data_IF_547078070576
#
_entry.id   IF_547078070576
#
_cell.length_a   1.000
_cell.length_b   1.000
_cell.length_c   1.000
_cell.angle_alpha   90.00
_cell.angle_beta   90.00
_cell.angle_gamma   90.00
#
_symmetry.space_group_name_H-M   'P 1'
#
loop_
_entity.id
_entity.type
_entity.pdbx_description
1 polymer ?
#
# COMPACT_ATOMS: atom_id res chain seq x y z
N UNK A 1 -16.81 0.60 -13.33
CA UNK A 1 -18.30 0.35 -13.29
C UNK A 1 -18.77 -0.83 -14.60
N UNK A 2 -18.08 0.10 -15.73
CA UNK A 2 -18.53 -1.18 -16.62
C UNK A 2 -18.04 -2.43 -16.89
N UNK A 3 -17.33 -3.04 -15.80
CA UNK A 3 -16.84 -4.58 -15.84
C UNK A 3 -17.75 -5.20 -15.11
N UNK A 4 -18.30 -4.96 -14.30
CA UNK A 4 -19.47 -5.07 -13.01
C UNK A 4 -20.77 -5.12 -13.91
N UNK A 5 -20.88 -4.53 -15.15
CA UNK A 5 -22.01 -4.30 -16.34
C UNK A 5 -22.33 -5.53 -16.86
N UNK A 6 -21.09 -6.12 -17.58
CA UNK A 6 -20.26 -7.15 -18.66
C UNK A 6 -20.76 -8.20 -18.11
N UNK A 7 -20.42 -8.69 -16.48
CA UNK A 7 -20.34 -10.11 -16.02
C UNK A 7 -22.08 -10.40 -15.10
N UNK A 8 -22.45 -9.25 -16.09
CA UNK A 8 -24.29 -9.57 -15.62
C UNK A 8 -25.38 -10.50 -16.44
N UNK A 9 -24.91 -10.54 -17.61
CA UNK A 9 -25.41 -11.65 -18.57
C UNK A 9 -24.69 -12.58 -19.26
N UNK A 10 -24.58 -13.58 -19.52
CA UNK A 10 -23.92 -14.63 -19.96
C UNK A 10 -23.30 -14.21 -21.45
N UNK A 11 -24.17 -13.76 -22.17
CA UNK A 11 -24.82 -13.25 -23.92
C UNK A 11 -23.47 -11.57 -23.80
N UNK A 12 -23.30 -10.81 -22.78
CA UNK A 12 -23.00 -9.61 -22.92
C UNK A 12 -21.24 -10.20 -22.85
N UNK A 13 -20.87 -11.01 -22.15
CA UNK A 13 -19.91 -11.54 -21.57
C UNK A 13 -19.01 -12.28 -22.61
N UNK A 14 -19.97 -13.19 -24.00
CA UNK A 14 -19.62 -13.84 -24.88
C UNK A 14 -19.35 -13.04 -25.79
N UNK A 15 -19.91 -11.80 -26.09
CA UNK A 15 -20.15 -10.97 -27.39
C UNK A 15 -18.82 -9.65 -27.28
N UNK A 16 -18.71 -9.37 -25.66
CA UNK A 16 -17.66 -8.57 -25.57
C UNK A 16 -15.97 -9.66 -26.02
N UNK A 17 -15.99 -10.89 -25.26
CA UNK A 17 -14.67 -11.76 -25.65
C UNK A 17 -14.70 -12.36 -27.27
N UNK A 18 -16.10 -12.68 -27.91
CA UNK A 18 -15.89 -12.32 -29.31
C UNK A 18 -15.63 -11.43 -30.01
N UNK A 19 -15.89 -10.11 -29.65
CA UNK A 19 -15.23 -8.27 -29.61
C UNK A 19 -13.64 -8.70 -29.63
N UNK A 20 -13.17 -9.51 -28.88
CA UNK A 20 -12.14 -9.09 -28.50
C UNK A 20 -11.29 -9.92 -29.23
N UNK A 21 -11.84 -11.17 -29.12
CA UNK A 21 -10.91 -12.31 -30.64
C UNK A 21 -11.17 -11.80 -31.75
N UNK A 22 -12.22 -10.96 -32.51
CA UNK A 22 -12.46 -10.53 -34.04
C UNK A 22 -11.09 -9.50 -33.76
N UNK A 23 -10.89 -8.38 -32.88
CA UNK A 23 -9.76 -7.40 -32.95
C UNK A 23 -9.18 -8.11 -33.27
N UNK A 24 -8.42 -9.26 -32.01
CA UNK A 24 -7.15 -9.91 -32.04
C UNK A 24 -6.84 -10.61 -33.52
N UNK A 25 -7.63 -11.40 -34.32
CA UNK A 25 -7.76 -11.78 -35.46
C UNK A 25 -7.88 -11.03 -36.67
N UNK A 26 -7.71 -9.65 -36.77
CA UNK A 26 -7.74 -8.74 -37.26
C UNK A 26 -7.32 -7.40 -37.29
N UNK A 27 -5.40 -8.09 -37.82
CA UNK A 27 -4.93 -6.74 -37.00
C UNK A 27 -5.17 -5.21 -37.61
N UNK A 28 -6.12 -5.23 -38.65
CA UNK A 28 -5.98 -3.69 -39.38
C UNK A 28 -6.67 -2.60 -38.56
N UNK A 29 -7.30 -3.15 -37.68
CA UNK A 29 -8.08 -2.30 -36.70
C UNK A 29 -7.13 -2.09 -35.49
N UNK A 30 -6.15 -2.77 -35.04
CA UNK A 30 -5.39 -2.17 -34.45
C UNK A 30 -4.43 -0.95 -34.15
N UNK A 31 -4.80 0.21 -33.38
CA UNK A 31 -4.32 1.66 -33.41
C UNK A 31 -2.78 1.48 -33.40
N UNK A 32 -1.87 2.17 -34.11
CA UNK A 32 -0.46 2.01 -34.66
C UNK A 32 0.71 2.11 -33.87
N UNK A 33 0.00 2.54 -32.64
CA UNK A 33 1.06 1.80 -31.21
C UNK A 33 1.27 0.63 -31.06
N UNK A 34 0.22 -0.36 -31.29
CA UNK A 34 0.01 -1.54 -31.12
C UNK A 34 1.05 -2.38 -32.35
N UNK A 35 0.52 -2.13 -33.38
CA UNK A 35 1.71 -2.44 -34.80
C UNK A 35 2.52 -2.37 -34.39
N UNK A 36 3.49 -1.04 -34.05
CA UNK A 36 4.10 -0.58 -33.77
C UNK A 36 5.58 -2.53 -32.88
N UNK A 37 4.52 -1.89 -32.09
CA UNK A 37 4.72 -3.26 -30.70
C UNK A 37 4.37 -4.78 -31.15
N UNK A 38 3.55 -5.41 -31.99
CA UNK A 38 3.52 -6.24 -32.48
C UNK A 38 5.22 -6.55 -33.53
N UNK A 39 5.24 -5.69 -34.21
CA UNK A 39 6.22 -5.00 -35.33
C UNK A 39 7.59 -5.84 -34.34
N UNK A 40 7.69 -4.75 -32.90
CA UNK A 40 9.33 -4.95 -32.52
C UNK A 40 9.35 -5.98 -31.97
N UNK A 41 8.08 -7.44 -31.65
CA UNK A 41 7.55 -8.43 -31.28
C UNK A 41 8.61 -9.73 -32.16
N UNK A 42 8.13 -9.35 -33.30
CA UNK A 42 8.01 -10.12 -34.76
C UNK A 42 9.46 -9.58 -35.29
N UNK A 43 9.69 -8.68 -34.81
CA UNK A 43 11.73 -8.15 -35.65
C UNK A 43 12.77 -8.80 -34.98
N UNK A 44 12.23 -8.76 -33.13
CA UNK A 44 12.57 -9.69 -33.31
C UNK A 44 13.10 -11.56 -32.87
N UNK A 45 12.25 -11.52 -33.73
CA UNK A 45 12.21 -13.11 -33.91
C UNK A 45 12.63 -13.25 -34.90
N UNK A 46 12.77 -12.52 -35.85
CA UNK A 46 13.48 -12.66 -37.54
C UNK A 46 14.99 -12.56 -37.27
N UNK A 47 15.84 -12.02 -36.39
CA UNK A 47 17.43 -11.88 -36.57
C UNK A 47 17.78 -12.83 -35.53
N UNK A 48 17.25 -13.29 -35.14
CA UNK A 48 17.74 -14.68 -34.50
C UNK A 48 16.78 -16.05 -34.21
N UNK A 49 16.89 -17.10 -35.54
CA UNK A 49 17.06 -18.02 -35.46
C UNK A 49 16.75 -19.19 -34.08
N UNK A 50 16.47 -19.23 -33.10
CA UNK A 50 16.23 -19.59 -31.51
C UNK A 50 14.73 -20.10 -31.89
N UNK A 51 14.21 -21.52 -31.53
CA UNK A 51 12.73 -21.78 -31.27
C UNK A 51 12.17 -21.29 -30.02
N UNK A 52 10.79 -21.33 -29.99
CA UNK A 52 10.29 -20.34 -29.16
C UNK A 52 10.78 -22.03 -27.85
N UNK A 53 11.39 -22.79 -27.96
CA UNK A 53 11.37 -23.67 -26.78
C UNK A 53 12.80 -23.19 -26.11
N UNK A 54 13.94 -23.11 -27.28
CA UNK A 54 15.21 -22.66 -26.90
C UNK A 54 15.01 -21.46 -26.36
N UNK A 55 14.31 -20.27 -26.42
CA UNK A 55 14.52 -18.85 -26.25
C UNK A 55 13.61 -18.76 -24.16
N UNK A 56 12.45 -19.90 -24.16
CA UNK A 56 12.01 -20.45 -23.20
C UNK A 56 12.96 -20.82 -21.86
N UNK A 57 13.88 -21.91 -22.68
CA UNK A 57 14.88 -22.02 -21.97
C UNK A 57 16.02 -21.56 -21.68
N UNK A 58 16.38 -19.92 -22.67
CA UNK A 58 17.35 -19.41 -22.38
C UNK A 58 17.00 -18.55 -21.18
N UNK A 59 15.64 -17.68 -21.30
CA UNK A 59 15.13 -16.89 -20.30
C UNK A 59 15.34 -17.12 -18.72
N UNK A 60 14.56 -19.11 -18.39
CA UNK A 60 14.75 -19.83 -17.12
C UNK A 60 16.13 -19.66 -16.86
N UNK A 61 16.88 -20.46 -17.88
CA UNK A 61 18.58 -20.20 -17.50
C UNK A 61 19.11 -19.11 -16.89
N UNK A 62 18.79 -17.82 -17.60
CA UNK A 62 19.08 -16.85 -17.29
C UNK A 62 18.48 -16.61 -16.08
N UNK A 63 17.83 -16.77 -15.52
CA UNK A 63 16.90 -16.42 -14.47
C UNK A 63 17.73 -17.44 -13.26
N UNK A 64 17.85 -18.76 -13.14
CA UNK A 64 18.75 -19.60 -11.96
C UNK A 64 20.04 -19.12 -11.96
N UNK A 65 20.86 -18.90 -13.31
CA UNK A 65 22.24 -17.89 -13.21
C UNK A 65 22.12 -16.69 -12.33
N UNK A 66 21.35 -15.99 -12.34
CA UNK A 66 21.22 -14.76 -11.55
C UNK A 66 20.76 -15.20 -10.09
N UNK A 67 20.04 -16.07 -10.02
CA UNK A 67 19.41 -16.35 -8.72
C UNK A 67 20.41 -17.45 -7.91
N UNK A 68 21.31 -18.13 -8.32
CA UNK A 68 22.35 -18.30 -8.00
C UNK A 68 23.36 -17.23 -7.54
N UNK A 69 23.61 -16.30 -9.03
CA UNK A 69 24.75 -15.37 -8.42
C UNK A 69 24.11 -14.09 -6.91
N UNK A 70 23.11 -13.78 -7.23
CA UNK A 70 22.30 -13.08 -6.12
C UNK A 70 22.54 -14.00 -4.55
N UNK A 71 22.59 -15.24 -4.59
CA UNK A 71 22.51 -15.61 -3.43
C UNK A 71 23.97 -15.41 -3.00
N UNK A 72 25.12 -15.68 -4.03
CA UNK A 72 26.63 -15.39 -3.55
C UNK A 72 26.68 -13.80 -3.39
N UNK A 73 25.84 -13.09 -3.86
CA UNK A 73 26.18 -11.61 -2.88
C UNK A 73 25.97 -11.32 -1.69
N UNK A 74 24.68 -12.38 -1.39
CA UNK A 74 24.07 -12.26 0.00
C UNK A 74 25.36 -12.88 0.64
N UNK A 75 25.57 -13.93 0.47
CA UNK A 75 26.62 -14.34 1.05
C UNK A 75 28.09 -13.77 1.59
N UNK A 76 28.32 -12.86 0.00
CA UNK A 76 29.54 -12.24 0.62
C UNK A 76 29.36 -10.52 1.24
N UNK A 77 28.23 -9.91 1.35
CA UNK A 77 27.84 -9.11 2.33
C UNK A 77 26.53 -9.39 2.53
N UNK A 78 26.05 -10.07 3.41
CA UNK A 78 24.79 -10.46 4.46
C UNK A 78 24.13 -9.37 5.27
N UNK A 79 25.13 -8.59 5.55
CA UNK A 79 24.44 -7.26 6.63
C UNK A 79 23.79 -6.24 5.81
N UNK A 80 25.13 -5.55 5.13
CA UNK A 80 24.59 -4.25 4.33
C UNK A 80 24.79 -4.21 3.04
N UNK A 81 24.35 -5.83 2.23
CA UNK A 81 24.30 -6.04 1.26
C UNK A 81 26.17 -5.23 0.44
N UNK A 82 25.74 -5.21 -1.25
CA UNK A 82 26.62 -4.80 -2.19
C UNK A 82 26.33 -3.19 -2.85
N UNK A 83 25.66 -2.30 -1.86
CA UNK A 83 25.15 -1.61 -2.31
C UNK A 83 23.86 -0.92 -3.56
N UNK A 84 22.51 -0.08 -2.84
CA UNK A 84 21.40 0.10 -3.37
C UNK A 84 21.82 0.71 -4.78
N UNK A 85 21.06 -0.27 -5.73
CA UNK A 85 21.17 -0.34 -7.52
C UNK A 85 22.20 -1.19 -8.01
N UNK A 86 23.04 -1.56 -7.30
CA UNK A 86 24.17 -2.11 -7.88
C UNK A 86 24.34 -3.62 -8.33
N UNK A 87 23.05 -4.28 -7.88
CA UNK A 87 22.92 -5.45 -8.56
C UNK A 87 23.45 -6.16 -10.18
N UNK A 88 22.45 -4.63 -10.84
CA UNK A 88 23.05 -5.04 -11.94
C UNK A 88 24.65 -4.72 -12.17
N UNK A 89 25.51 -4.30 -11.78
CA UNK A 89 26.50 -3.79 -11.61
C UNK A 89 27.80 -5.11 -11.00
N UNK A 90 27.57 -5.54 -10.16
CA UNK A 90 28.21 -6.74 -9.69
C UNK A 90 27.83 -8.02 -9.74
N UNK A 91 26.51 -8.05 -10.21
CA UNK A 91 25.83 -9.70 -10.63
C UNK A 91 26.52 -10.71 -11.40
N UNK A 92 27.12 -9.98 -12.41
CA UNK A 92 28.17 -10.48 -13.64
C UNK A 92 29.20 -10.66 -12.96
N UNK A 93 29.72 -10.44 -11.92
CA UNK A 93 31.07 -10.98 -10.69
C UNK A 93 30.64 -11.88 -9.97
N UNK A 94 29.50 -12.13 -9.39
CA UNK A 94 29.01 -13.54 -8.92
C UNK A 94 28.51 -14.64 -9.68
N UNK A 95 28.08 -14.63 -10.89
CA UNK A 95 27.71 -15.52 -11.77
C UNK A 95 28.58 -16.41 -11.73
N UNK A 96 28.66 -17.12 -12.18
CA UNK A 96 29.80 -18.69 -12.57
C UNK A 96 29.53 -18.43 -13.39
N UNK A 97 30.87 -18.68 -14.55
CA UNK A 97 31.13 -18.58 -16.17
C UNK A 97 31.74 -19.61 -16.77
N UNK A 98 30.83 -20.70 -16.83
CA UNK A 98 30.31 -22.07 -17.17
C UNK A 98 29.67 -22.17 -19.08
N UNK A 99 29.88 -23.52 -19.23
CA UNK A 99 29.07 -23.29 -20.28
C UNK A 99 27.51 -23.41 -20.08
N UNK A 100 27.22 -23.70 -19.26
CA UNK A 100 25.51 -23.37 -19.27
C UNK A 100 25.14 -21.59 -19.16
N UNK A 101 26.20 -20.79 -18.32
CA UNK A 101 26.30 -19.35 -18.31
C UNK A 101 26.43 -18.94 -19.74
N UNK A 102 27.52 -19.40 -20.63
CA UNK A 102 28.31 -19.40 -22.03
C UNK A 102 26.90 -18.71 -23.27
N UNK A 103 27.12 -17.52 -23.18
CA UNK A 103 26.18 -17.06 -24.30
C UNK A 103 24.97 -16.17 -24.19
N UNK A 104 24.73 -16.34 -21.87
CA UNK A 104 23.51 -15.77 -21.87
C UNK A 104 24.07 -14.23 -21.67
N UNK A 105 23.09 -13.27 -22.29
CA UNK A 105 23.43 -11.66 -21.63
C UNK A 105 22.54 -11.55 -20.38
N UNK A 106 23.61 -11.52 -19.12
CA UNK A 106 23.48 -11.58 -18.17
C UNK A 106 23.60 -9.94 -17.59
N UNK A 107 24.63 -8.75 -18.06
CA UNK A 107 24.94 -7.99 -17.86
C UNK A 107 24.00 -7.05 -17.82
N UNK A 108 24.07 -6.07 -17.19
CA UNK A 108 22.38 -5.29 -16.88
C UNK A 108 21.37 -5.76 -16.61
N UNK A 109 21.29 -7.27 -16.26
CA UNK A 109 20.02 -7.65 -16.12
C UNK A 109 19.44 -7.61 -14.71
N UNK A 110 18.32 -7.40 -14.27
CA UNK A 110 17.61 -7.75 -12.82
C UNK A 110 17.54 -9.10 -12.49
N UNK A 111 17.50 -9.65 -11.59
CA UNK A 111 17.49 -11.05 -11.03
C UNK A 111 15.88 -11.42 -11.01
N UNK A 112 15.29 -10.71 -11.82
CA UNK A 112 13.74 -10.93 -11.67
C UNK A 112 13.26 -11.72 -10.49
N UNK A 113 13.50 -11.24 -8.90
CA UNK A 113 13.11 -11.85 -7.84
C UNK A 113 13.59 -10.90 -6.81
N UNK A 114 12.22 -9.65 -6.54
CA UNK A 114 12.88 -8.69 -6.01
C UNK A 114 13.25 -9.11 -4.30
N UNK A 115 13.05 -10.25 -3.75
CA UNK A 115 13.66 -10.43 -2.66
C UNK A 115 15.11 -10.81 -2.57
N UNK A 116 16.12 -11.62 -3.86
CA UNK A 116 16.83 -11.92 -3.73
C UNK A 116 17.97 -10.26 -4.35
N UNK A 117 17.43 -9.51 -5.01
CA UNK A 117 17.60 -8.53 -4.85
C UNK A 117 17.83 -7.34 -3.55
N UNK A 118 16.95 -7.18 -2.71
CA UNK A 118 16.70 -6.54 -1.88
C UNK A 118 17.86 -7.26 -0.69
N UNK A 119 17.91 -8.28 -0.76
CA UNK A 119 19.13 -9.54 -0.08
C UNK A 119 20.26 -8.50 -0.51
N UNK A 120 20.37 -9.03 -1.71
CA UNK A 120 21.66 -8.92 -2.43
C UNK A 120 22.06 -7.46 -2.18
N UNK A 121 21.13 -6.14 -2.61
CA UNK A 121 21.96 -5.11 -2.50
C UNK A 121 21.55 -4.14 -1.18
N UNK A 122 20.59 -4.53 -0.32
CA UNK A 122 20.68 -3.91 1.00
C UNK A 122 20.46 -4.87 1.93
N UNK A 123 21.35 -6.10 2.18
CA UNK A 123 21.45 -6.89 3.14
C UNK A 123 19.91 -7.85 3.81
N UNK A 124 20.64 -8.72 4.15
CA UNK A 124 19.42 -9.17 5.09
C UNK A 124 18.67 -8.52 6.30
N UNK A 125 19.15 -7.64 6.64
CA UNK A 125 18.05 -6.91 7.80
C UNK A 125 16.84 -6.17 7.48
N UNK A 126 17.36 -5.21 5.90
CA UNK A 126 16.80 -4.74 5.06
C UNK A 126 15.45 -5.32 4.44
N UNK A 127 16.01 -6.78 4.07
CA UNK A 127 14.88 -8.34 3.66
C UNK A 127 13.59 -8.13 4.61
N UNK A 128 14.50 -9.03 6.00
CA UNK A 128 13.74 -8.74 7.20
C UNK A 128 12.92 -7.72 7.38
N UNK A 129 13.27 -6.78 7.11
CA UNK A 129 11.77 -5.56 7.61
C UNK A 129 11.42 -5.21 6.42
N UNK A 130 11.00 -5.38 5.06
CA UNK A 130 10.68 -5.59 4.69
C UNK A 130 9.36 -6.37 4.18
N UNK A 131 9.89 -7.73 4.84
CA UNK A 131 9.00 -9.44 5.20
C UNK A 131 7.57 -8.33 5.81
N UNK A 132 8.68 -8.29 7.57
CA UNK A 132 7.80 -7.88 8.48
C UNK A 132 7.09 -6.98 8.22
N UNK A 133 6.86 -5.63 7.23
CA UNK A 133 6.19 -4.80 6.24
C UNK A 133 5.17 -5.31 6.04
N UNK A 134 4.78 -6.63 5.13
CA UNK A 134 3.94 -7.00 4.16
C UNK A 134 3.16 -8.10 5.28
N UNK A 135 3.59 -8.94 5.88
CA UNK A 135 3.34 -9.64 6.89
C UNK A 135 2.49 -8.78 7.96
N UNK A 136 2.83 -7.68 8.41
CA UNK A 136 2.19 -6.97 9.27
C UNK A 136 0.77 -6.18 8.66
N UNK A 137 1.16 -5.75 7.50
CA UNK A 137 -0.17 -5.71 6.25
C UNK A 137 -1.07 -6.14 6.47
N UNK A 138 -0.83 -8.00 5.78
CA UNK A 138 -1.32 -8.69 5.83
C UNK A 138 -2.19 -9.09 7.33
N UNK A 139 -1.62 -9.08 8.51
CA UNK A 139 -2.33 -9.10 10.12
C UNK A 139 -3.43 -8.32 10.26
N UNK A 140 -3.09 -7.02 9.39
CA UNK A 140 -4.17 -6.00 9.84
C UNK A 140 -5.24 -6.16 9.10
N UNK A 141 -4.96 -6.75 7.39
CA UNK A 141 -5.97 -6.78 6.77
C UNK A 141 -6.68 -8.11 6.98
N UNK A 142 -6.45 -9.42 7.56
CA UNK A 142 -6.87 -10.28 8.17
C UNK A 142 -7.58 -10.22 9.23
N UNK A 143 -7.10 -9.64 10.24
CA UNK A 143 -7.81 -8.98 11.65
C UNK A 143 -9.02 -8.24 11.10
N UNK A 144 -8.89 -7.05 10.44
CA UNK A 144 -10.34 -6.00 9.83
C UNK A 144 -11.11 -7.55 9.71
N UNK A 145 -11.14 -7.94 8.42
CA UNK A 145 -11.57 -8.72 7.39
C UNK A 145 -12.52 -9.63 8.73
N UNK A 146 -11.77 -10.25 10.00
CA UNK A 146 -12.49 -10.98 10.87
C UNK A 146 -13.32 -10.10 11.91
N UNK A 147 -12.98 -8.77 11.91
CA UNK A 147 -13.72 -8.18 13.15
C UNK A 147 -14.60 -7.03 13.00
N UNK A 148 -14.74 -6.58 11.34
CA UNK A 148 -15.39 -5.54 11.23
C UNK A 148 -16.91 -6.31 10.84
N UNK A 149 -17.77 -5.49 11.21
CA UNK A 149 -19.15 -5.74 11.08
C UNK A 149 -20.13 -5.11 10.02
N UNK A 150 -19.42 -3.78 9.23
CA UNK A 150 -19.60 -3.47 8.26
C UNK A 150 -19.35 -4.23 6.96
N UNK A 151 -20.21 -4.23 5.94
CA UNK A 151 -19.67 -5.46 4.76
C UNK A 151 -18.92 -4.63 3.83
N UNK A 152 -18.89 -3.10 3.77
CA UNK A 152 -17.99 -2.24 3.14
C UNK A 152 -16.82 -2.81 3.10
N UNK A 153 -16.40 -2.32 4.54
CA UNK A 153 -14.61 -2.72 5.54
C UNK A 153 -14.31 -4.10 5.04
N UNK A 154 -15.06 -5.44 4.91
CA UNK A 154 -15.17 -6.22 5.22
C UNK A 154 -14.54 -6.45 3.67
N UNK A 155 -15.06 -5.91 2.46
CA UNK A 155 -15.15 -5.99 0.87
C UNK A 155 -13.40 -5.40 0.83
N UNK A 156 -13.40 -4.11 1.65
CA UNK A 156 -12.25 -3.28 2.00
C UNK A 156 -10.75 -4.31 2.03
N UNK A 157 -10.79 -5.29 2.66
CA UNK A 157 -9.95 -6.08 3.73
C UNK A 157 -9.83 -7.45 2.85
N UNK A 158 -10.47 -7.54 2.16
CA UNK A 158 -10.60 -8.98 0.81
C UNK A 158 -9.71 -8.21 -0.21
N UNK A 159 -9.48 -7.03 -0.92
CA UNK A 159 -8.88 -6.71 -1.60
C UNK A 159 -7.69 -6.11 -1.19
N UNK A 160 -7.51 -5.78 0.20
CA UNK A 160 -6.76 -5.80 -0.01
C UNK A 160 -5.14 -6.89 0.59
N UNK A 161 -6.07 -7.89 1.03
CA UNK A 161 -5.26 -9.22 1.44
C UNK A 161 -4.73 -9.90 -0.39
N UNK A 162 -6.14 -10.05 -0.62
CA UNK A 162 -6.26 -10.00 -2.77
C UNK A 162 -4.74 -9.26 -3.43
N UNK A 163 -4.85 -7.93 -2.92
CA UNK A 163 -3.74 -7.20 -3.60
C UNK A 163 -1.91 -7.90 -2.88
N UNK A 164 -1.90 -7.56 -1.06
CA UNK A 164 -0.96 -7.92 -1.36
C UNK A 164 -0.35 -9.52 -1.49
N UNK A 165 -1.22 -10.58 -1.44
CA UNK A 165 -0.66 -11.77 -1.94
C UNK A 165 -0.32 -11.88 -3.65
N UNK A 166 -0.82 -11.00 -4.45
CA UNK A 166 -0.68 -10.87 -5.71
C UNK A 166 1.02 -10.20 -6.08
N UNK A 167 0.99 -9.01 -5.15
CA UNK A 167 2.39 -8.73 -4.90
C UNK A 167 3.34 -9.46 -4.84
N UNK A 168 3.07 -10.51 -3.59
CA UNK A 168 4.04 -10.87 -2.99
C UNK A 168 4.39 -12.25 -4.22
N UNK A 169 3.36 -12.39 -4.96
CA UNK A 169 3.54 -13.45 -6.07
C UNK A 169 4.17 -12.88 -7.21
N UNK A 170 3.94 -11.92 -7.39
CA UNK A 170 4.69 -11.21 -8.52
C UNK A 170 5.69 -10.85 -8.23
N UNK A 171 6.47 -10.80 -7.11
CA UNK A 171 7.65 -10.10 -7.26
C UNK A 171 8.67 -11.40 -6.93
N UNK A 172 8.21 -12.61 -6.58
CA UNK A 172 9.18 -14.14 -6.58
C UNK A 172 9.54 -13.87 -8.19
N UNK A 173 8.82 -13.20 -9.14
CA UNK A 173 9.24 -13.83 -10.71
C UNK A 173 9.71 -12.25 -11.43
N UNK A 174 9.68 -11.05 -10.37
CA UNK A 174 9.89 -9.84 -11.00
C UNK A 174 10.32 -8.76 -9.67
N UNK A 175 10.94 -7.87 -9.79
CA UNK A 175 11.57 -6.52 -9.43
C UNK A 175 10.29 -5.46 -9.15
N UNK A 176 8.99 -5.65 -9.01
CA UNK A 176 7.96 -4.33 -9.65
C UNK A 176 7.98 -3.55 -8.21
N UNK A 177 8.27 -4.35 -7.14
CA UNK A 177 8.27 -3.70 -5.61
C UNK A 177 9.47 -2.24 -6.16
N UNK A 178 10.00 -2.03 -7.06
CA UNK A 178 11.88 -1.06 -7.43
C UNK A 178 10.67 0.11 -8.17
N UNK A 179 9.38 0.35 -8.34
CA UNK A 179 8.89 1.06 -9.09
C UNK A 179 8.24 1.96 -8.52
N UNK A 180 8.34 3.10 -7.97
CA UNK A 180 7.80 4.20 -7.37
C UNK A 180 6.08 4.16 -7.57
N UNK A 181 5.50 3.87 -8.37
CA UNK A 181 4.18 3.91 -8.46
C UNK A 181 3.68 2.50 -7.81
N UNK A 182 3.87 1.65 -8.11
CA UNK A 182 3.84 0.38 -7.25
C UNK A 182 4.19 0.59 -5.50
N UNK A 183 4.89 1.29 -5.57
CA UNK A 183 5.66 1.43 -4.12
C UNK A 183 4.34 2.16 -3.37
N UNK A 184 4.48 3.23 -4.11
CA UNK A 184 3.00 4.32 -3.90
C UNK A 184 1.71 3.69 -3.41
N UNK A 185 1.10 2.76 -4.54
CA UNK A 185 0.24 1.97 -3.71
C UNK A 185 -0.13 0.93 -2.28
N UNK A 186 1.31 0.70 -2.40
CA UNK A 186 1.57 0.18 -1.31
C UNK A 186 1.52 0.97 0.52
N UNK A 187 2.33 1.62 0.25
CA UNK A 187 1.73 2.59 1.44
C UNK A 187 0.56 3.41 1.55
N UNK A 188 -0.55 3.83 0.37
CA UNK A 188 -1.64 4.21 -0.04
C UNK A 188 -2.17 3.10 1.29
N UNK A 189 -2.51 1.63 0.40
CA UNK A 189 -2.92 0.53 0.94
C UNK A 189 -2.88 0.41 2.35
N UNK A 190 -1.57 -0.06 2.93
CA UNK A 190 -0.71 0.51 4.66
C UNK A 190 -2.12 1.33 5.05
N UNK A 191 -1.97 2.71 4.80
CA UNK A 191 -2.61 3.96 5.53
C UNK A 191 -3.86 3.38 5.40
N UNK A 192 -4.71 3.12 4.52
CA UNK A 192 -5.98 3.20 4.83
C UNK A 192 -6.53 2.00 5.63
N UNK A 193 -5.39 0.61 5.59
CA UNK A 193 -5.45 -0.63 6.75
C UNK A 193 -5.05 -0.51 8.27
N UNK A 194 -4.46 0.85 8.49
CA UNK A 194 -4.04 0.91 9.80
C UNK A 194 -5.55 2.25 10.20
N UNK A 195 -6.07 2.74 9.25
CA UNK A 195 -7.17 4.01 9.51
C UNK A 195 -8.65 3.04 10.09
N UNK A 196 -8.33 2.11 9.00
CA UNK A 196 -9.74 1.51 8.98
C UNK A 196 -10.68 0.97 10.22
N UNK A 197 -9.55 0.54 11.30
CA UNK A 197 -10.29 -0.05 12.69
C UNK A 197 -10.83 1.05 13.62
N UNK A 198 -10.44 2.53 13.36
CA UNK A 198 -10.46 3.62 14.15
C UNK A 198 -11.95 4.21 13.36
N UNK A 199 -12.09 4.50 11.99
CA UNK A 199 -13.04 4.53 10.70
C UNK A 199 -14.26 3.73 11.46
N UNK A 200 -14.60 2.31 11.56
CA UNK A 200 -15.18 1.56 12.42
C UNK A 200 -16.31 1.76 13.09
N UNK A 201 -14.90 2.17 14.36
CA UNK A 201 -15.56 2.46 15.99
C UNK A 201 -16.26 3.94 16.02
N UNK A 202 -15.85 4.94 14.70
CA UNK A 202 -16.27 6.21 14.59
C UNK A 202 -18.19 5.83 14.25
N UNK A 203 -18.37 5.05 12.98
CA UNK A 203 -19.35 4.69 12.72
C UNK A 203 -20.62 4.18 13.57
N UNK A 204 -20.10 3.36 14.29
CA UNK A 204 -20.60 2.33 15.21
C UNK A 204 -21.61 3.78 16.64
N UNK A 205 -20.51 4.17 16.87
CA UNK A 205 -20.80 5.62 18.15
C UNK A 205 -21.73 6.63 17.57
N UNK A 206 -21.92 7.28 15.87
CA UNK A 206 -22.33 8.15 15.47
C UNK A 206 -23.83 7.34 15.03
N UNK A 207 -24.09 5.89 14.48
CA UNK A 207 -25.51 5.34 14.56
C UNK A 207 -26.35 5.28 16.07
N UNK A 208 -25.49 4.96 17.24
CA UNK A 208 -26.20 4.51 18.30
C UNK A 208 -26.65 6.48 18.88
N UNK A 209 -25.83 7.14 18.84
CA UNK A 209 -26.32 8.91 18.56
C UNK A 209 -27.13 9.20 18.25
N UNK A 210 -27.54 9.07 17.01
CA UNK A 210 -28.98 9.00 15.63
C UNK A 210 -29.82 8.32 16.00
N UNK A 211 -29.56 7.23 16.98
CA UNK A 211 -31.28 6.51 17.44
C UNK A 211 -31.56 6.78 18.77
N UNK A 212 -30.92 7.57 19.39
CA UNK A 212 -31.14 8.08 20.62
C UNK A 212 -31.50 9.47 20.68
N UNK A 213 -32.53 10.34 19.59
CA UNK A 213 -31.94 11.80 19.88
C UNK A 213 -32.40 12.31 21.47
N UNK A 214 -32.87 11.72 22.45
CA UNK A 214 -33.48 11.41 24.11
C UNK A 214 -32.45 11.79 24.69
N UNK A 215 -31.20 11.45 24.87
CA UNK A 215 -30.30 11.26 25.33
C UNK A 215 -29.04 12.50 25.02
N UNK A 216 -29.31 12.96 23.97
CA UNK A 216 -28.61 14.34 24.38
C UNK A 216 -28.59 15.51 25.43
N UNK A 217 -28.46 15.13 26.55
CA UNK A 217 -28.28 16.10 27.82
C UNK A 217 -26.47 17.19 27.08
N UNK A 218 -26.89 18.18 27.22
CA UNK A 218 -25.67 18.96 26.82
C UNK A 218 -24.49 18.78 28.18
N UNK A 219 -23.80 18.13 27.50
CA UNK A 219 -22.47 17.81 28.14
C UNK A 219 -22.22 19.27 28.58
N UNK A 220 -22.02 20.07 29.91
CA UNK A 220 -21.38 20.55 30.63
C UNK A 220 -20.14 21.04 30.02
N UNK A 221 -19.39 21.58 29.07
CA UNK A 221 -18.15 21.89 29.23
C UNK A 221 -17.67 22.39 30.93
N UNK A 222 -16.80 21.70 31.06
CA UNK A 222 -16.09 22.47 32.68
C UNK A 222 -15.42 23.90 32.01
N UNK A 223 -16.48 24.61 32.58
CA UNK A 223 -16.37 26.39 32.79
C UNK A 223 -14.89 26.47 33.24
N UNK A 224 -13.82 26.69 32.89
CA UNK A 224 -13.02 26.73 33.57
C UNK A 224 -13.10 28.14 34.15
N UNK A 225 -13.35 28.11 35.47
CA UNK A 225 -13.56 29.06 36.79
C UNK A 225 -12.23 29.33 36.51
N UNK A 226 -11.76 30.57 36.02
CA UNK A 226 -10.12 31.62 36.89
C UNK A 226 -10.69 32.06 38.25
N UNK A 227 -9.89 31.19 39.15
CA UNK A 227 -9.56 31.76 40.29
C UNK A 227 -9.40 33.26 40.92
N UNK A 228 -10.29 33.97 41.38
CA UNK A 228 -9.33 35.24 42.31
C UNK A 228 -9.28 36.23 40.81
N UNK A 229 -10.14 37.71 41.09
CA UNK A 229 -10.35 38.53 41.32
C UNK A 229 -11.81 39.05 42.23
N UNK A 230 -11.59 39.29 43.65
CA UNK A 230 -12.97 39.37 43.89
C UNK A 230 -13.89 40.63 43.59
N UNK A 231 -15.15 40.62 43.35
CA UNK A 231 -16.12 41.49 43.49
C UNK A 231 -16.40 41.37 45.35
N UNK A 232 -15.65 42.95 46.09
CA UNK A 232 -15.83 43.01 47.06
C UNK A 232 -15.87 44.40 47.44
N UNK A 233 -16.36 45.52 46.63
CA UNK A 233 -16.46 46.80 46.98
C UNK A 233 -17.93 47.14 46.60
N UNK A 234 -18.43 46.74 47.45
CA UNK A 234 -20.47 47.24 47.31
C UNK A 234 -19.89 48.46 48.30
N UNK A 235 -20.62 49.92 47.09
CA UNK A 235 -21.19 51.16 48.25
C UNK A 235 -20.92 51.36 49.84
N UNK A 236 -19.63 52.20 49.56
CA UNK A 236 -19.29 53.27 50.72
C UNK A 236 -18.80 54.25 50.36
N UNK A 237 -19.70 54.88 49.99
CA UNK A 237 -19.68 56.63 49.59
C UNK A 237 -20.51 57.30 49.00
N UNK A 238 -21.54 57.34 49.98
CA UNK A 238 -22.66 58.73 49.88
C UNK A 238 -23.73 58.21 51.00
N UNK A 239 -23.85 59.23 51.73
CA UNK A 239 -25.08 59.29 52.62
C UNK A 239 -24.79 58.76 54.17
N UNK A 240 -23.77 59.27 54.87
CA UNK A 240 -23.93 60.05 55.77
C UNK A 240 -25.81 60.29 56.38
N UNK A 241 -26.09 60.09 57.65
CA UNK A 241 -26.72 60.66 58.12
C UNK A 241 -28.31 59.60 58.84
N UNK A 242 -28.06 59.03 59.51
CA UNK A 242 -28.83 58.39 60.45
C UNK A 242 -29.18 59.68 61.76
N UNK A 243 -30.52 59.72 62.34
CA UNK A 243 -30.57 60.14 63.50
C UNK A 243 -31.45 59.25 64.01
N UNK A 244 -30.75 58.76 65.55
CA UNK A 244 -30.82 58.06 66.86
C UNK A 244 -32.05 59.14 67.10
N UNK A 245 -32.92 57.82 67.75
CA UNK A 245 -34.23 59.05 68.42
C UNK A 245 -33.84 58.57 69.86
N UNK A 246 -34.30 59.92 70.32
CA UNK A 246 -34.50 59.89 72.01
C UNK A 246 -34.01 58.85 73.17
N UNK A 247 -33.58 60.47 73.82
CA UNK A 247 -34.07 60.72 74.77
C UNK A 247 -33.18 61.05 76.23
N UNK A 248 -33.39 62.45 77.54
CA UNK A 248 -33.29 62.51 78.64
C UNK A 248 -32.12 62.93 79.12
N UNK A 249 -31.74 64.17 79.64
CA UNK A 249 -31.84 64.67 80.74
C UNK A 249 -30.60 64.27 81.78
N UNK A 250 -29.85 65.51 82.17
CA UNK A 250 -30.09 66.24 82.95
C UNK A 250 -28.58 66.93 83.76
N UNK A 251 -28.51 68.19 83.61
CA UNK A 251 -27.91 69.44 84.51
C UNK A 251 -26.86 69.99 83.33
#
# INVERSE_FOLDING_TARGET
>A
MTIFFLLRNRLQFLVYVAAVVFVAYNPQFLPGGLKQRVERTVQHQSNGGLDDKTRLDASARTRLALWKGAIRMIEANPVMGVGYKMFQTYIFSFVDHNEETAGLELKGRDGHNAYLMIGAEMGLPTLLVFLAILVFMFRIGWRSFRMSPDPFWKTVSVCALASITSLVITNMFGSRVFSLVLTGYLWMMLAILLKMPRWAERRSGTKEAGLNPGLLAPSRRPVFSSPGAGTGEAQEAARSEQPLRRALTDE
#
